data_IF_052861552658
#
_entry.id   IF_052861552658
#
_cell.length_a   1.000
_cell.length_b   1.000
_cell.length_c   1.000
_cell.angle_alpha   90.00
_cell.angle_beta   90.00
_cell.angle_gamma   90.00
#
_symmetry.space_group_name_H-M   'P 1'
#
loop_
_entity.id
_entity.type
_entity.pdbx_description
1 polymer ?
#
# COMPACT_ATOMS: atom_id res chain seq x y z
N UNK A 1 44.79 21.15 -66.38
CA UNK A 1 45.15 22.32 -65.47
C UNK A 1 45.66 22.64 -64.42
N UNK A 2 45.98 23.85 -64.16
CA UNK A 2 46.32 23.97 -62.78
C UNK A 2 45.40 25.22 -61.97
N UNK A 3 44.32 24.78 -60.98
CA UNK A 3 44.21 26.21 -60.19
C UNK A 3 44.31 26.26 -59.22
N UNK A 4 44.78 26.65 -58.65
CA UNK A 4 45.60 27.46 -57.13
C UNK A 4 44.70 27.47 -56.16
N UNK A 5 45.05 26.88 -55.08
CA UNK A 5 44.29 26.83 -54.14
C UNK A 5 44.41 28.71 -53.07
N UNK A 6 43.27 28.61 -52.38
CA UNK A 6 43.38 29.90 -51.62
C UNK A 6 42.48 29.19 -49.93
N UNK A 7 43.84 29.63 -48.93
CA UNK A 7 43.09 29.36 -47.33
C UNK A 7 42.41 30.15 -46.79
N UNK A 8 41.72 29.85 -45.70
CA UNK A 8 40.96 30.62 -45.13
C UNK A 8 39.40 30.80 -44.70
N UNK A 9 38.41 30.93 -43.64
CA UNK A 9 38.22 30.16 -42.32
C UNK A 9 37.32 30.66 -41.76
N UNK A 10 36.95 30.08 -40.42
CA UNK A 10 35.50 30.33 -39.46
C UNK A 10 34.64 29.90 -40.05
N UNK A 11 34.04 28.47 -39.32
CA UNK A 11 33.42 28.51 -37.91
C UNK A 11 31.67 28.40 -38.37
N UNK A 12 31.57 26.97 -37.85
CA UNK A 12 30.35 27.39 -36.32
C UNK A 12 29.30 25.86 -36.30
N UNK A 13 29.64 25.74 -35.50
CA UNK A 13 28.33 24.78 -34.97
C UNK A 13 27.59 23.11 -35.65
N UNK A 14 28.27 22.44 -35.83
CA UNK A 14 26.80 21.38 -35.77
C UNK A 14 25.93 21.16 -34.88
N UNK A 15 24.64 21.70 -34.91
CA UNK A 15 23.88 21.50 -33.85
C UNK A 15 23.41 19.99 -34.08
N UNK A 16 23.95 19.59 -33.09
CA UNK A 16 23.38 17.48 -32.61
C UNK A 16 22.26 18.21 -31.71
N UNK A 17 21.10 17.70 -32.05
CA UNK A 17 20.32 17.52 -30.90
C UNK A 17 20.47 15.90 -30.17
N UNK A 18 21.05 16.13 -29.11
CA UNK A 18 21.25 15.38 -27.97
C UNK A 18 20.02 15.42 -26.72
N UNK A 19 19.20 15.16 -26.95
CA UNK A 19 18.24 14.92 -25.99
C UNK A 19 17.61 13.29 -26.37
N UNK A 20 19.17 12.29 -25.88
CA UNK A 20 18.89 10.92 -25.75
C UNK A 20 17.75 10.89 -24.34
N UNK A 21 16.46 10.53 -24.84
CA UNK A 21 15.53 10.39 -23.83
C UNK A 21 15.86 9.97 -22.41
N UNK A 22 16.22 10.23 -21.48
CA UNK A 22 15.89 9.76 -20.27
C UNK A 22 14.33 9.20 -19.73
N UNK A 23 14.35 8.04 -20.74
CA UNK A 23 12.85 7.28 -20.14
C UNK A 23 13.31 6.29 -19.37
N UNK A 24 13.78 6.95 -17.46
CA UNK A 24 13.85 6.08 -16.63
C UNK A 24 12.03 5.29 -16.37
N UNK A 25 12.47 4.23 -17.36
CA UNK A 25 11.46 3.18 -17.60
C UNK A 25 12.08 2.20 -16.52
N UNK A 26 12.12 2.31 -15.58
CA UNK A 26 12.31 1.60 -14.32
C UNK A 26 11.24 0.47 -14.08
N UNK A 27 10.89 -0.47 -15.67
CA UNK A 27 9.76 -1.12 -14.84
C UNK A 27 10.80 -1.97 -13.78
N UNK A 28 10.75 -1.90 -12.93
CA UNK A 28 10.79 -2.86 -11.53
C UNK A 28 9.36 -3.20 -11.79
N UNK A 29 9.03 -4.12 -11.59
CA UNK A 29 7.87 -4.59 -12.13
C UNK A 29 6.85 -4.15 -10.98
N UNK A 30 6.01 -3.42 -11.80
CA UNK A 30 5.32 -1.75 -10.90
C UNK A 30 4.48 -3.13 -9.72
N UNK A 31 5.00 -3.08 -8.45
CA UNK A 31 3.93 -3.85 -7.21
C UNK A 31 2.78 -3.15 -7.29
N UNK A 32 1.93 -4.48 -7.34
CA UNK A 32 0.31 -4.54 -8.27
C UNK A 32 -0.14 -5.05 -6.79
N UNK A 33 -0.70 -4.92 -6.02
CA UNK A 33 -1.62 -5.76 -5.39
C UNK A 33 -2.53 -6.65 -5.36
N UNK A 34 -3.41 -6.17 -6.49
CA UNK A 34 -4.44 -6.81 -7.00
C UNK A 34 -5.64 -6.91 -6.02
N UNK A 35 -5.76 -6.56 -4.84
CA UNK A 35 -6.45 -7.17 -3.81
C UNK A 35 -8.21 -6.95 -3.88
N UNK A 36 -8.55 -6.49 -5.23
CA UNK A 36 -9.64 -6.48 -5.82
C UNK A 36 -10.88 -5.49 -5.82
N UNK A 37 -9.88 -4.37 -5.02
CA UNK A 37 -10.67 -2.84 -4.43
C UNK A 37 -9.76 -2.26 -4.36
N UNK A 38 -9.75 -0.81 -5.73
CA UNK A 38 -8.80 0.13 -5.68
C UNK A 38 -8.70 1.17 -4.92
N UNK A 39 -9.51 1.16 -3.82
CA UNK A 39 -9.12 1.77 -2.53
C UNK A 39 -8.57 1.04 -1.68
N UNK A 40 -8.46 -0.41 -1.67
CA UNK A 40 -7.72 -1.07 -1.27
C UNK A 40 -5.95 -0.95 -1.62
N UNK A 41 -6.13 -1.48 -3.27
CA UNK A 41 -5.02 -1.45 -3.84
C UNK A 41 -4.11 0.23 -3.40
N UNK A 42 -4.72 1.41 -3.65
CA UNK A 42 -3.91 2.69 -3.20
C UNK A 42 -3.84 2.72 -1.67
N UNK A 43 -3.88 2.51 -0.46
CA UNK A 43 -3.65 1.77 0.61
C UNK A 43 -2.41 1.39 0.59
N UNK A 44 -2.79 -0.15 -0.03
CA UNK A 44 -1.52 -0.74 0.48
C UNK A 44 -0.13 -0.30 -0.60
N UNK A 45 -0.54 0.54 -1.18
CA UNK A 45 0.45 1.50 -1.97
C UNK A 45 1.48 2.73 -1.11
N UNK A 46 0.45 2.98 -0.48
CA UNK A 46 0.91 3.97 0.32
C UNK A 46 0.93 3.87 1.83
N UNK A 47 0.79 2.50 2.14
CA UNK A 47 1.75 1.33 3.27
C UNK A 47 2.90 1.23 2.98
N UNK A 48 3.08 0.93 1.83
CA UNK A 48 4.42 0.03 1.14
C UNK A 48 5.75 1.85 1.48
N UNK A 49 4.84 2.27 0.98
CA UNK A 49 5.41 4.06 1.12
C UNK A 49 5.85 4.74 3.16
N UNK A 50 5.34 4.34 3.69
CA UNK A 50 4.85 4.35 5.31
C UNK A 50 5.75 3.16 5.62
N UNK A 51 6.00 2.13 5.04
CA UNK A 51 6.60 0.84 6.04
C UNK A 51 7.95 1.31 5.73
N UNK A 52 8.66 1.23 4.46
CA UNK A 52 10.00 1.61 3.81
C UNK A 52 9.92 2.92 4.70
N UNK A 53 9.41 4.04 5.08
CA UNK A 53 10.22 4.91 5.81
C UNK A 53 10.09 5.49 7.43
N UNK A 54 9.59 4.20 7.99
CA UNK A 54 8.85 4.13 9.18
C UNK A 54 9.16 2.35 9.63
N UNK A 55 9.70 2.38 9.74
CA UNK A 55 10.31 0.32 9.30
C UNK A 55 9.69 -0.04 11.15
N UNK A 56 10.02 0.48 11.93
CA UNK A 56 10.27 0.50 13.51
C UNK A 56 8.52 0.80 13.94
N UNK A 57 8.36 1.59 13.71
CA UNK A 57 6.97 1.85 13.81
C UNK A 57 5.48 0.68 13.17
N UNK A 58 5.46 0.67 11.78
CA UNK A 58 5.40 -0.34 11.03
C UNK A 58 5.20 -1.94 11.70
N UNK A 59 6.30 -2.17 12.10
CA UNK A 59 6.40 -3.78 12.55
C UNK A 59 5.86 -3.73 13.99
N UNK A 60 5.98 -2.28 14.67
CA UNK A 60 5.25 -2.16 16.18
C UNK A 60 3.67 -2.22 15.52
N UNK A 61 3.08 -1.69 15.03
CA UNK A 61 1.58 -2.10 13.98
C UNK A 61 1.24 -3.25 14.32
N UNK A 62 1.87 -4.27 13.16
CA UNK A 62 1.43 -5.51 12.98
C UNK A 62 1.77 -6.15 14.17
N UNK A 63 2.65 -6.32 14.86
CA UNK A 63 2.77 -6.79 16.32
C UNK A 63 1.85 -7.27 17.11
N UNK A 64 1.18 -4.98 17.60
CA UNK A 64 0.53 -5.36 18.53
C UNK A 64 -0.79 -5.45 18.09
N UNK A 65 -1.22 -5.15 16.76
CA UNK A 65 -2.73 -5.35 16.00
C UNK A 65 -2.94 -6.31 14.89
N UNK A 66 -1.99 -6.79 14.80
CA UNK A 66 -2.25 -8.15 14.04
C UNK A 66 -1.94 -9.45 14.61
N UNK A 67 -1.33 -9.39 15.70
CA UNK A 67 -0.86 -10.63 16.09
C UNK A 67 -0.07 -11.87 15.44
N UNK A 68 0.79 -10.14 14.58
CA UNK A 68 1.89 -11.10 13.73
C UNK A 68 3.34 -10.91 14.70
N UNK A 69 3.67 -11.98 14.94
CA UNK A 69 5.06 -12.51 15.44
C UNK A 69 6.28 -11.50 15.03
N UNK A 70 6.96 -11.00 15.60
CA UNK A 70 8.28 -9.50 15.14
C UNK A 70 9.11 -10.75 14.39
N UNK A 71 9.48 -11.53 14.39
CA UNK A 71 10.61 -12.28 13.90
C UNK A 71 10.17 -12.78 12.68
N UNK A 72 8.71 -13.06 12.80
CA UNK A 72 8.16 -13.33 11.25
C UNK A 72 8.11 -11.78 10.60
N UNK A 73 7.50 -10.93 11.18
CA UNK A 73 7.44 -9.92 9.98
C UNK A 73 9.05 -9.25 9.93
N UNK A 74 10.01 -9.09 10.68
CA UNK A 74 11.25 -8.90 10.07
C UNK A 74 12.08 -10.03 9.03
N UNK A 75 12.07 -10.71 9.41
CA UNK A 75 11.96 -12.18 8.19
C UNK A 75 11.20 -12.05 6.94
N UNK A 76 9.78 -11.30 7.15
CA UNK A 76 9.77 -11.38 5.46
C UNK A 76 9.80 -9.87 4.97
N UNK A 77 10.30 -8.67 5.63
CA UNK A 77 10.74 -7.79 5.30
C UNK A 77 11.71 -7.59 5.12
N UNK A 78 12.86 -7.51 5.57
CA UNK A 78 14.14 -7.88 5.62
C UNK A 78 15.07 -8.90 4.72
N UNK A 79 14.57 -10.08 4.86
CA UNK A 79 15.55 -11.25 4.47
C UNK A 79 14.85 -11.81 3.32
N UNK A 80 13.54 -11.75 2.81
CA UNK A 80 12.54 -12.19 1.83
C UNK A 80 12.56 -11.07 1.23
N UNK A 81 12.38 -9.76 1.30
CA UNK A 81 11.99 -8.32 0.51
C UNK A 81 10.97 -8.56 0.25
N UNK A 82 9.92 -8.91 1.11
CA UNK A 82 8.46 -8.31 0.53
C UNK A 82 7.95 -7.06 0.90
N UNK A 83 7.30 -6.45 0.22
CA UNK A 83 6.89 -4.76 0.24
C UNK A 83 5.81 -5.24 1.39
N UNK A 84 6.29 -3.79 2.72
CA UNK A 84 5.29 -3.73 3.47
C UNK A 84 3.84 -3.79 3.39
N UNK A 85 3.01 -3.17 2.49
CA UNK A 85 1.48 -3.62 2.03
C UNK A 85 1.76 -5.04 1.16
N UNK A 86 2.48 -5.90 1.21
CA UNK A 86 2.11 -7.08 1.12
C UNK A 86 1.83 -7.84 2.46
N UNK A 87 3.25 -8.21 3.42
CA UNK A 87 2.94 -8.24 4.41
C UNK A 87 1.39 -7.98 5.58
N UNK A 88 1.33 -6.26 5.49
CA UNK A 88 -0.02 -5.92 5.91
C UNK A 88 -0.99 -6.61 5.57
N UNK A 89 -1.07 -6.52 4.35
CA UNK A 89 -2.45 -7.15 3.56
C UNK A 89 -2.55 -8.51 4.53
N UNK A 90 -1.79 -9.50 3.83
CA UNK A 90 -1.56 -10.85 4.76
C UNK A 90 -1.71 -11.29 5.89
N UNK A 91 -1.64 -9.86 6.95
CA UNK A 91 -1.67 -10.05 8.14
C UNK A 91 -3.11 -9.87 8.73
N UNK A 92 -3.42 -8.56 7.80
CA UNK A 92 -4.76 -8.40 7.91
C UNK A 92 -6.27 -9.33 7.55
N UNK A 93 -5.68 -10.05 6.48
CA UNK A 93 -6.91 -11.22 6.24
C UNK A 93 -6.73 -12.23 7.29
N UNK A 94 -4.95 -12.40 7.77
CA UNK A 94 -5.51 -13.67 9.14
C UNK A 94 -5.75 -13.12 9.98
N UNK A 95 -6.49 -11.59 10.38
CA UNK A 95 -6.64 -11.21 11.50
C UNK A 95 -8.04 -11.17 11.60
N UNK A 96 -8.77 -10.78 10.62
CA UNK A 96 -9.91 -11.20 10.36
C UNK A 96 -11.00 -11.89 10.02
N UNK A 97 -9.65 -13.40 9.84
CA UNK A 97 -10.28 -14.74 9.45
C UNK A 97 -10.31 -15.59 11.00
N UNK A 98 -9.56 -14.99 11.72
CA UNK A 98 -9.14 -15.47 13.20
C UNK A 98 -8.04 -16.55 12.60
N UNK A 99 -7.06 -16.64 12.25
CA UNK A 99 -5.64 -17.34 11.63
C UNK A 99 -4.05 -16.67 11.58
N UNK A 100 -3.40 -17.03 12.05
CA UNK A 100 -2.44 -16.74 12.31
C UNK A 100 -1.99 -15.93 11.25
N UNK A 101 -1.51 -14.91 11.20
CA UNK A 101 -0.24 -14.24 9.81
C UNK A 101 0.59 -15.12 8.98
N UNK A 102 1.37 -15.91 9.69
CA UNK A 102 1.88 -17.51 9.18
C UNK A 102 1.30 -18.21 8.29
N UNK A 103 0.11 -18.25 8.85
CA UNK A 103 -1.59 -19.18 7.62
C UNK A 103 -1.14 -19.08 6.56
N UNK A 104 -1.83 -17.43 6.70
CA UNK A 104 -1.88 -16.66 5.22
C UNK A 104 -0.59 -16.40 4.23
N UNK A 105 0.19 -16.52 5.04
CA UNK A 105 1.57 -16.39 4.33
C UNK A 105 1.74 -17.74 3.67
N UNK A 106 1.77 -19.06 4.19
CA UNK A 106 1.49 -19.95 3.53
C UNK A 106 0.86 -20.23 2.87
N UNK A 107 -0.60 -19.67 2.77
CA UNK A 107 -0.83 -20.38 1.46
C UNK A 107 -1.02 -19.22 0.29
N UNK A 108 -0.46 -18.07 0.01
CA UNK A 108 0.25 -17.30 -0.63
C UNK A 108 1.52 -18.11 -1.18
N UNK A 109 2.17 -18.30 -0.52
CA UNK A 109 3.91 -19.26 -1.29
C UNK A 109 3.12 -20.26 -1.79
N UNK A 110 2.24 -20.88 -1.74
CA UNK A 110 1.41 -22.12 -2.39
C UNK A 110 0.97 -21.59 -3.85
N UNK A 111 0.23 -20.50 -3.57
CA UNK A 111 -0.41 -20.02 -4.57
C UNK A 111 -0.80 -18.76 -4.87
N UNK A 112 0.37 -17.99 -5.01
CA UNK A 112 0.66 -16.76 -5.30
C UNK A 112 0.32 -16.20 -7.02
N UNK A 113 0.19 -16.67 -7.59
CA UNK A 113 0.06 -16.44 -9.44
C UNK A 113 -0.91 -15.83 -9.60
N UNK A 114 -2.04 -16.05 -8.95
CA UNK A 114 -3.25 -15.34 -9.20
C UNK A 114 -3.60 -13.70 -8.36
N UNK A 115 -2.89 -12.88 -7.75
CA UNK A 115 -2.66 -11.87 -7.14
C UNK A 115 -3.53 -12.26 -5.44
N UNK A 116 -3.36 -10.85 -4.50
CA UNK A 116 -4.00 -11.27 -3.44
C UNK A 116 -5.37 -11.20 -3.73
N UNK A 117 -6.11 -10.59 -4.36
CA UNK A 117 -7.42 -10.75 -4.43
C UNK A 117 -7.93 -11.84 -4.39
N UNK A 118 -7.12 -12.85 -5.41
CA UNK A 118 -7.60 -14.38 -5.24
C UNK A 118 -7.67 -15.10 -4.26
N UNK A 119 -6.61 -14.69 -3.47
CA UNK A 119 -6.56 -15.73 -2.16
C UNK A 119 -7.05 -15.69 -1.32
N UNK A 120 -7.58 -13.66 -1.14
CA UNK A 120 -8.75 -13.21 0.02
C UNK A 120 -9.56 -13.89 -0.56
N UNK A 121 -10.25 -14.16 -1.66
CA UNK A 121 -11.37 -14.44 -1.85
C UNK A 121 -11.87 -15.99 -1.69
N UNK A 122 -10.60 -16.78 -1.87
CA UNK A 122 -10.48 -18.42 -1.53
C UNK A 122 -10.72 -18.64 -0.13
N UNK A 123 -10.62 -17.36 1.00
CA UNK A 123 -10.26 -17.55 2.46
C UNK A 123 -11.43 -17.24 3.03
N UNK A 124 -12.14 -16.28 2.17
CA UNK A 124 -13.54 -16.07 2.35
C UNK A 124 -13.66 -13.93 2.48
N UNK A 125 -12.51 -13.31 1.84
CA UNK A 125 -12.63 -11.73 2.49
C UNK A 125 -12.39 -11.29 0.93
N UNK A 126 -13.42 -11.72 0.08
CA UNK A 126 -13.82 -10.74 -1.33
C UNK A 126 -14.43 -9.83 -0.81
N UNK A 127 -14.24 -8.64 -1.77
CA UNK A 127 -14.82 -7.21 -2.02
C UNK A 127 -16.42 -7.45 -2.27
N UNK A 128 -16.67 -6.94 -0.83
CA UNK A 128 -18.28 -7.24 -0.31
C UNK A 128 -18.67 -7.95 0.50
N UNK A 129 -17.71 -8.54 1.23
CA UNK A 129 -18.19 -9.47 2.59
C UNK A 129 -17.83 -8.43 3.55
N UNK A 130 -18.47 -8.83 4.74
CA UNK A 130 -18.31 -8.48 6.17
C UNK A 130 -17.16 -8.38 6.48
N UNK A 131 -16.21 -9.79 6.47
CA UNK A 131 -14.82 -9.87 6.72
C UNK A 131 -13.91 -8.60 6.00
N UNK A 132 -14.33 -8.45 4.72
CA UNK A 132 -13.17 -7.18 3.84
C UNK A 132 -14.18 -6.33 4.10
N UNK A 133 -15.11 -5.89 4.94
CA UNK A 133 -15.37 -4.07 5.42
C UNK A 133 -14.76 -4.37 7.08
N UNK A 134 -14.82 -5.41 7.56
CA UNK A 134 -14.25 -5.83 8.25
C UNK A 134 -12.09 -5.12 8.20
N UNK A 135 -11.36 -5.59 7.37
CA UNK A 135 -10.46 -5.43 6.91
C UNK A 135 -10.11 -4.04 6.72
N UNK A 136 -10.86 -3.52 5.73
CA UNK A 136 -11.07 -1.89 5.77
C UNK A 136 -10.91 -1.00 6.54
N UNK A 137 -11.86 -1.54 7.67
CA UNK A 137 -11.95 -0.86 8.91
C UNK A 137 -10.44 -0.35 9.92
N UNK A 138 -9.74 -1.59 9.75
CA UNK A 138 -9.00 -2.02 10.31
C UNK A 138 -7.32 -1.13 9.59
N UNK A 139 -7.62 -0.78 8.26
CA UNK A 139 -7.30 -0.05 7.49
C UNK A 139 -6.79 1.25 8.20
N UNK A 140 -8.14 2.30 8.23
CA UNK A 140 -8.80 3.21 8.83
C UNK A 140 -8.20 3.34 10.05
N UNK A 141 -8.03 2.57 10.89
CA UNK A 141 -7.98 2.06 12.40
C UNK A 141 -6.09 2.81 12.12
N UNK A 142 -5.23 2.11 11.36
CA UNK A 142 -4.00 1.63 11.37
C UNK A 142 -3.21 2.88 11.08
N UNK A 143 -3.74 4.04 9.86
CA UNK A 143 -3.90 4.98 9.65
C UNK A 143 -3.96 6.37 10.83
N UNK A 144 -5.15 6.09 11.65
CA UNK A 144 -5.68 6.76 12.72
C UNK A 144 -4.31 6.98 13.96
N UNK A 145 -3.86 5.68 14.25
CA UNK A 145 -2.97 5.59 14.89
C UNK A 145 -1.34 5.86 14.49
N UNK A 146 -0.91 6.64 13.08
CA UNK A 146 0.06 6.74 12.22
C UNK A 146 -0.13 8.18 12.28
N UNK A 147 -1.35 8.71 12.60
CA UNK A 147 -1.31 10.48 12.71
C UNK A 147 -1.71 10.93 11.35
N UNK A 148 -2.20 9.58 10.29
CA UNK A 148 -2.30 10.02 8.82
C UNK A 148 -4.16 9.99 8.76
N UNK A 149 -4.83 11.12 8.60
CA UNK A 149 -6.53 10.95 8.74
C UNK A 149 -6.76 10.44 7.05
N UNK A 150 -7.17 9.67 6.57
CA UNK A 150 -7.74 8.70 5.67
C UNK A 150 -9.24 8.54 5.34
N UNK A 151 -9.95 9.32 4.43
CA UNK A 151 -10.71 9.90 3.61
C UNK A 151 -11.24 8.20 3.51
N UNK A 152 -12.93 7.71 4.21
CA UNK A 152 -13.04 6.61 4.37
C UNK A 152 -13.64 5.58 3.18
N UNK A 153 -13.70 4.78 2.25
CA UNK A 153 -14.41 4.54 1.26
C UNK A 153 -16.23 4.41 1.46
N UNK A 154 -16.90 4.54 0.36
CA UNK A 154 -18.06 4.54 0.46
C UNK A 154 -18.86 3.47 1.12
N UNK A 155 -18.49 2.12 1.03
CA UNK A 155 -19.22 1.13 2.13
C UNK A 155 -18.77 1.39 3.51
N UNK A 156 -17.66 2.47 3.84
CA UNK A 156 -17.11 2.42 4.98
C UNK A 156 -17.89 3.61 6.07
N UNK A 157 -18.38 4.06 4.92
CA UNK A 157 -19.41 5.10 5.17
C UNK A 157 -20.41 4.85 5.68
N UNK A 158 -21.43 4.39 4.81
CA UNK A 158 -22.72 3.74 4.79
C UNK A 158 -22.66 2.83 5.88
N UNK A 159 -21.46 1.90 6.39
CA UNK A 159 -21.80 1.26 7.62
C UNK A 159 -21.28 2.00 8.70
N UNK A 160 -20.94 3.51 8.94
CA UNK A 160 -20.98 4.16 10.14
C UNK A 160 -22.16 4.36 10.79
N UNK A 161 -22.10 4.44 11.90
CA UNK A 161 -23.00 4.50 12.89
C UNK A 161 -23.63 6.55 12.55
N UNK A 162 -24.67 6.57 12.50
CA UNK A 162 -25.22 7.90 12.15
C UNK A 162 -24.47 8.93 13.28
N UNK A 163 -23.85 9.91 12.86
CA UNK A 163 -23.22 10.60 14.02
C UNK A 163 -24.03 11.37 14.67
N UNK A 164 -23.91 10.88 15.98
CA UNK A 164 -24.59 11.03 17.44
C UNK A 164 -24.73 12.68 17.26
N UNK A 165 -26.46 12.84 17.27
CA UNK A 165 -27.13 14.14 17.89
C UNK A 165 -26.61 14.06 19.11
N UNK A 166 -25.47 14.48 20.09
CA UNK A 166 -25.30 14.44 21.19
C UNK A 166 -24.61 15.57 21.55
N UNK A 167 -25.36 16.80 21.13
CA UNK A 167 -25.18 17.99 21.48
C UNK A 167 -25.65 19.08 21.85
N UNK A 168 -27.07 18.58 22.45
CA UNK A 168 -28.08 19.53 23.18
C UNK A 168 -28.95 19.26 24.07
N UNK A 169 -28.77 18.84 25.02
CA UNK A 169 -29.30 19.11 26.91
C UNK A 169 -28.16 18.60 27.81
N UNK A 170 -27.53 19.45 28.53
CA UNK A 170 -27.96 19.27 29.99
C UNK A 170 -27.23 20.79 30.81
N UNK A 171 -27.71 21.96 30.38
CA UNK A 171 -27.75 23.38 31.10
C UNK A 171 -28.74 23.54 31.82
N UNK A 172 -28.69 22.86 32.65
CA UNK A 172 -30.01 23.14 33.61
C UNK A 172 -29.70 23.21 35.05
N UNK A 173 -28.57 23.62 35.66
CA UNK A 173 -28.00 23.76 36.94
C UNK A 173 -29.39 24.11 38.13
N UNK A 174 -29.35 23.75 39.12
CA UNK A 174 -30.69 23.95 39.82
C UNK A 174 -30.41 25.51 40.45
N UNK A 175 -31.34 26.21 40.36
CA UNK A 175 -31.60 27.60 41.07
C UNK A 175 -33.02 27.60 41.89
#
# INVERSE_FOLDING_TARGET
>A
MHVRNRIRALALALLLPLAAGAVAQDYAHAWDPRSGDEWVDAQLTDINDYGRRHHAPFVDELVRYRGAPRDLVTDLLVERGWAPGDVYFACSIAQVIGRSCRYVIGEWDRSHGEGWGALASRLGVAPGSEEFLRLKQGVVSSYGRWARPLEPDAALREAAPPADAGGAEDSAGPA
#
